data_IF_189711208218
#
_entry.id   IF_189711208218
#
_cell.length_a   1.000
_cell.length_b   1.000
_cell.length_c   1.000
_cell.angle_alpha   90.00
_cell.angle_beta   90.00
_cell.angle_gamma   90.00
#
_symmetry.space_group_name_H-M   'P 1'
#
loop_
_entity.id
_entity.type
_entity.pdbx_description
1 polymer ?
#
# COMPACT_ATOMS: atom_id res chain seq x y z
N UNK A 1 45.30 42.13 12.30
CA UNK A 1 45.25 41.94 11.07
C UNK A 1 43.79 40.76 11.31
N UNK A 2 42.63 41.09 11.14
CA UNK A 2 41.84 40.18 11.39
C UNK A 2 40.99 39.69 9.73
N UNK A 3 41.18 38.53 9.83
CA UNK A 3 40.83 37.44 8.45
C UNK A 3 39.05 37.90 8.88
N UNK A 4 38.35 38.60 8.25
CA UNK A 4 37.00 38.28 7.53
C UNK A 4 36.64 36.97 6.76
N UNK A 5 36.67 36.61 7.43
CA UNK A 5 35.54 35.57 6.23
C UNK A 5 34.19 35.59 5.58
N UNK A 6 33.84 36.87 4.64
CA UNK A 6 32.84 36.71 4.07
C UNK A 6 31.90 35.42 3.85
N UNK A 7 30.94 34.00 4.34
CA UNK A 7 30.31 33.55 4.11
C UNK A 7 29.30 33.66 3.60
N UNK A 8 29.22 34.10 2.10
CA UNK A 8 27.87 33.95 1.50
C UNK A 8 26.91 32.67 1.71
N UNK A 9 25.78 33.44 1.91
CA UNK A 9 24.75 31.92 2.61
C UNK A 9 24.25 31.17 1.28
N UNK A 10 25.30 29.96 0.77
CA UNK A 10 24.48 28.91 0.18
C UNK A 10 23.12 28.84 0.06
N UNK A 11 22.32 29.38 -1.14
CA UNK A 11 21.02 28.85 -1.67
C UNK A 11 19.81 28.54 -0.57
N UNK A 12 19.17 29.85 -0.48
CA UNK A 12 17.77 29.33 0.31
C UNK A 12 17.35 28.12 -0.37
N UNK A 13 17.11 27.24 0.63
CA UNK A 13 16.63 25.97 0.51
C UNK A 13 14.78 26.54 0.60
N UNK A 14 14.59 26.34 -0.77
CA UNK A 14 13.04 27.11 -0.95
C UNK A 14 12.31 25.97 0.47
N UNK A 15 11.79 26.64 1.58
CA UNK A 15 10.56 26.32 2.31
C UNK A 15 9.50 25.75 1.52
N UNK A 16 9.32 25.16 0.87
CA UNK A 16 8.00 24.78 -0.78
C UNK A 16 7.02 23.87 1.01
N UNK A 17 6.24 24.21 1.17
CA UNK A 17 4.54 24.06 1.48
C UNK A 17 5.05 22.62 2.02
N UNK A 18 5.69 22.16 3.09
CA UNK A 18 5.21 20.77 3.49
C UNK A 18 3.77 20.86 4.06
N UNK A 19 3.59 19.31 3.51
CA UNK A 19 1.81 19.32 3.86
C UNK A 19 1.81 19.32 4.81
N UNK A 20 0.65 20.36 5.43
CA UNK A 20 0.50 20.37 6.37
C UNK A 20 -0.03 19.31 7.34
N UNK A 21 1.05 18.32 7.62
CA UNK A 21 0.72 17.49 9.28
C UNK A 21 0.62 18.23 10.07
N UNK A 22 -0.76 18.70 9.96
CA UNK A 22 -1.10 19.67 11.15
C UNK A 22 -1.82 18.71 11.95
N UNK A 23 -2.14 18.05 11.26
CA UNK A 23 -3.39 16.69 11.81
C UNK A 23 -3.54 15.46 10.98
N UNK A 24 -2.42 14.59 12.07
CA UNK A 24 -2.31 13.17 11.61
C UNK A 24 -3.28 12.43 11.31
N UNK A 25 -4.27 12.65 12.16
CA UNK A 25 -5.74 12.19 12.51
C UNK A 25 -6.51 12.30 11.61
N UNK A 26 -6.23 14.12 10.86
CA UNK A 26 -7.39 14.74 9.99
C UNK A 26 -7.02 13.62 8.47
N UNK A 27 -5.45 13.57 8.34
CA UNK A 27 -4.80 12.78 7.03
C UNK A 27 -5.67 11.50 7.04
N UNK A 28 -5.89 10.83 8.20
CA UNK A 28 -6.15 9.15 8.19
C UNK A 28 -7.76 9.18 8.13
N UNK A 29 -8.51 10.25 8.77
CA UNK A 29 -9.84 10.05 8.83
C UNK A 29 -10.18 10.56 6.84
N UNK A 30 -9.49 11.44 6.44
CA UNK A 30 -9.83 11.64 4.76
C UNK A 30 -9.45 10.43 3.99
N UNK A 31 -8.17 9.77 4.02
CA UNK A 31 -7.64 8.50 3.88
C UNK A 31 -9.25 7.49 3.72
N UNK A 32 -9.15 7.24 4.99
CA UNK A 32 -10.39 6.62 5.27
C UNK A 32 -11.72 6.39 4.77
N UNK A 33 -12.11 7.82 4.88
CA UNK A 33 -13.22 8.24 4.15
C UNK A 33 -13.39 7.99 2.97
N UNK A 34 -12.13 8.17 2.08
CA UNK A 34 -11.86 7.86 0.53
C UNK A 34 -11.73 7.01 0.16
N UNK A 35 -11.66 5.67 1.10
CA UNK A 35 -11.04 4.45 1.03
C UNK A 35 -12.52 3.83 1.03
N UNK A 36 -13.41 3.62 1.61
CA UNK A 36 -14.64 3.52 1.89
C UNK A 36 -15.53 4.01 0.05
N UNK A 37 -15.23 5.08 -0.11
CA UNK A 37 -15.65 5.29 -1.47
C UNK A 37 -15.35 4.39 -3.08
N UNK A 38 -13.38 4.27 -3.05
CA UNK A 38 -12.94 3.69 -3.60
C UNK A 38 -13.80 2.01 -3.76
N UNK A 39 -13.04 1.54 -2.29
CA UNK A 39 -13.87 -0.23 -1.89
C UNK A 39 -15.21 -0.30 -2.34
N UNK A 40 -16.74 0.85 -2.28
CA UNK A 40 -17.67 0.31 -3.07
C UNK A 40 -17.55 0.75 -4.36
N UNK A 41 -17.08 2.11 -5.02
CA UNK A 41 -17.03 1.44 -6.16
C UNK A 41 -16.26 0.40 -7.07
N UNK A 42 -15.34 -0.05 -6.88
CA UNK A 42 -14.88 -1.37 -7.25
C UNK A 42 -15.90 -2.35 -6.75
N UNK A 43 -16.70 -2.52 -5.96
CA UNK A 43 -17.46 -3.56 -5.65
C UNK A 43 -18.44 -3.53 -6.75
N UNK A 44 -19.21 -2.29 -7.21
CA UNK A 44 -19.83 -2.31 -8.17
C UNK A 44 -19.47 -2.50 -9.81
N UNK A 45 -18.42 -2.61 -9.71
CA UNK A 45 -17.69 -2.84 -10.74
C UNK A 45 -17.84 -4.20 -11.39
N UNK A 46 -17.09 -4.77 -9.94
CA UNK A 46 -17.27 -6.15 -9.94
C UNK A 46 -18.66 -6.69 -10.32
N UNK A 47 -19.56 -5.97 -10.06
CA UNK A 47 -21.29 -6.79 -10.03
C UNK A 47 -21.64 -5.98 -11.50
N UNK A 48 -20.92 -5.30 -12.19
CA UNK A 48 -21.21 -4.49 -13.60
C UNK A 48 -20.60 -5.29 -14.37
N UNK A 49 -19.55 -5.32 -14.55
CA UNK A 49 -18.62 -5.96 -15.06
C UNK A 49 -18.59 -6.12 -16.69
N UNK A 50 -18.45 -4.99 -17.53
CA UNK A 50 -18.89 -4.55 -18.35
C UNK A 50 -17.37 -4.39 -19.11
N UNK A 51 -17.12 -4.02 -20.65
CA UNK A 51 -16.33 -3.74 -21.11
C UNK A 51 -14.81 -3.03 -20.67
N UNK A 52 -15.28 -2.06 -20.16
CA UNK A 52 -14.16 -0.90 -19.05
C UNK A 52 -13.53 -1.73 -17.80
N UNK A 53 -14.43 -2.36 -17.39
CA UNK A 53 -14.17 -2.83 -15.88
C UNK A 53 -13.11 -4.50 -16.19
N UNK A 54 -13.94 -5.02 -17.65
CA UNK A 54 -12.63 -6.71 -17.92
C UNK A 54 -11.60 -5.61 -18.58
N UNK A 55 -11.71 -4.68 -19.20
CA UNK A 55 -10.19 -4.12 -20.03
C UNK A 55 -9.13 -3.80 -19.11
N UNK A 56 -9.42 -2.69 -18.00
CA UNK A 56 -8.75 -2.54 -16.34
C UNK A 56 -8.34 -3.63 -15.90
N UNK A 57 -8.67 -4.75 -15.61
CA UNK A 57 -8.85 -6.10 -14.88
C UNK A 57 -7.69 -6.23 -15.60
N UNK A 58 -7.96 -6.66 -16.85
CA UNK A 58 -6.99 -7.26 -17.74
C UNK A 58 -5.54 -6.61 -17.77
N UNK A 59 -5.23 -5.41 -17.24
CA UNK A 59 -4.21 -4.92 -17.67
C UNK A 59 -3.58 -5.03 -16.64
N UNK A 60 -4.17 -4.92 -15.33
CA UNK A 60 -3.68 -5.20 -14.29
C UNK A 60 -3.31 -6.86 -13.57
N UNK A 61 -4.22 -7.83 -14.18
CA UNK A 61 -3.71 -8.84 -13.74
C UNK A 61 -3.35 -9.87 -15.27
N UNK A 62 -3.65 -9.31 -16.07
CA UNK A 62 -3.35 -10.24 -17.49
C UNK A 62 -4.45 -11.41 -17.66
N UNK A 63 -5.56 -11.19 -17.25
CA UNK A 63 -6.87 -11.98 -17.18
C UNK A 63 -7.79 -10.93 -17.51
N UNK A 64 -9.46 -11.42 -18.25
CA UNK A 64 -10.58 -10.75 -18.29
C UNK A 64 -11.44 -11.26 -17.31
N UNK A 65 -11.11 -12.27 -16.24
CA UNK A 65 -11.59 -12.25 -14.91
C UNK A 65 -12.32 -13.62 -15.26
N UNK A 66 -12.71 -13.62 -16.05
CA UNK A 66 -13.75 -15.27 -16.13
C UNK A 66 -12.84 -16.20 -16.55
N UNK A 67 -11.01 -16.13 -16.62
CA UNK A 67 -10.12 -17.55 -16.71
C UNK A 67 -10.07 -18.18 -14.44
N UNK A 68 -9.97 -19.58 -14.56
CA UNK A 68 -9.78 -19.76 -13.86
C UNK A 68 -8.39 -19.84 -13.26
N UNK A 69 -8.24 -19.30 -11.95
CA UNK A 69 -6.73 -19.03 -11.25
C UNK A 69 -6.73 -20.25 -10.04
N UNK A 70 -5.35 -20.35 -9.69
CA UNK A 70 -5.58 -21.33 -8.67
C UNK A 70 -4.78 -20.47 -7.30
N UNK A 71 -5.35 -20.47 -6.24
CA UNK A 71 -5.22 -19.57 -5.54
C UNK A 71 -5.15 -19.94 -4.34
N UNK A 72 -4.09 -19.63 -3.31
CA UNK A 72 -3.92 -20.55 -1.88
C UNK A 72 -4.97 -20.08 -1.01
N UNK A 73 -5.98 -20.77 -0.22
CA UNK A 73 -6.72 -20.28 0.87
C UNK A 73 -6.56 -21.31 2.11
N UNK A 74 -5.94 -20.95 2.77
CA UNK A 74 -4.90 -22.14 3.87
C UNK A 74 -6.40 -22.23 4.96
N UNK A 75 -6.20 -23.92 4.98
CA UNK A 75 -7.12 -23.83 6.45
C UNK A 75 -6.07 -24.75 7.61
N UNK A 76 -6.62 -24.01 8.56
CA UNK A 76 -6.06 -24.34 9.95
C UNK A 76 -4.19 -23.86 10.09
N UNK A 77 -3.95 -23.15 8.96
CA UNK A 77 -2.54 -22.89 8.21
C UNK A 77 -1.48 -24.38 7.38
N UNK A 78 -2.61 -25.12 6.82
CA UNK A 78 -2.30 -25.44 5.27
C UNK A 78 -2.10 -24.85 4.27
N UNK A 79 -1.69 -25.29 3.27
CA UNK A 79 -1.83 -24.46 2.05
C UNK A 79 -2.64 -25.35 1.98
N UNK A 80 -3.77 -24.92 0.90
CA UNK A 80 -5.13 -25.46 0.32
C UNK A 80 -5.46 -24.41 -0.69
N UNK A 81 -5.07 -25.09 -2.32
CA UNK A 81 -4.73 -24.22 -3.48
C UNK A 81 -6.34 -25.20 -3.77
N UNK A 82 -6.83 -23.29 -4.13
CA UNK A 82 -8.65 -23.63 -4.66
C UNK A 82 -8.49 -23.35 -6.56
N UNK A 83 -9.25 -23.47 -6.69
CA UNK A 83 -9.43 -23.20 -8.25
C UNK A 83 -10.89 -22.54 -8.26
N UNK A 84 -10.98 -21.14 -8.79
CA UNK A 84 -11.66 -19.88 -8.94
C UNK A 84 -11.56 -19.08 -10.21
N UNK A 85 -12.42 -18.56 -10.57
CA UNK A 85 -12.39 -17.09 -11.66
C UNK A 85 -11.74 -15.69 -10.98
N UNK A 86 -10.90 -15.50 -11.67
CA UNK A 86 -9.57 -13.98 -11.83
C UNK A 86 -10.79 -13.40 -11.25
N UNK A 87 -11.92 -12.78 -11.82
CA UNK A 87 -12.77 -11.86 -10.93
C UNK A 87 -13.61 -12.55 -9.55
N UNK A 88 -13.24 -13.54 -9.03
CA UNK A 88 -14.26 -14.28 -7.65
C UNK A 88 -12.90 -13.96 -6.72
N UNK A 89 -11.68 -14.16 -7.10
CA UNK A 89 -10.32 -13.71 -6.38
C UNK A 89 -10.65 -12.27 -5.61
N UNK A 90 -10.74 -11.32 -6.56
CA UNK A 90 -11.19 -9.74 -6.61
C UNK A 90 -12.57 -9.38 -5.51
N UNK A 91 -13.67 -10.25 -5.83
CA UNK A 91 -15.05 -10.38 -4.76
C UNK A 91 -14.26 -10.28 -3.41
N UNK A 92 -13.73 -11.62 -3.45
CA UNK A 92 -13.71 -12.11 -1.54
C UNK A 92 -12.27 -10.94 -1.60
N UNK A 93 -11.84 -10.54 -2.08
CA UNK A 93 -10.21 -9.42 -1.49
C UNK A 93 -11.03 -7.93 -1.05
N UNK A 94 -12.13 -7.48 -2.10
CA UNK A 94 -13.15 -6.48 -1.35
C UNK A 94 -13.78 -6.86 -0.24
N UNK A 95 -14.38 -7.88 -0.31
CA UNK A 95 -15.03 -7.99 0.86
C UNK A 95 -14.23 -8.39 2.17
N UNK A 96 -13.07 -8.98 2.54
CA UNK A 96 -11.95 -8.45 2.99
C UNK A 96 -11.68 -7.32 3.33
N UNK A 97 -11.24 -6.46 2.34
CA UNK A 97 -10.52 -5.22 2.15
C UNK A 97 -11.86 -3.92 3.57
N UNK A 98 -13.34 -4.22 2.99
CA UNK A 98 -14.25 -4.03 3.86
C UNK A 98 -14.47 -4.47 5.17
N UNK A 99 -13.55 -5.77 5.22
CA UNK A 99 -14.08 -6.34 6.81
C UNK A 99 -12.93 -5.42 7.69
N UNK A 100 -11.83 -5.36 7.05
CA UNK A 100 -10.65 -4.64 7.75
C UNK A 100 -10.53 -3.58 7.98
N UNK A 101 -11.25 -2.64 7.07
CA UNK A 101 -11.76 -1.36 7.32
C UNK A 101 -12.79 -1.04 8.00
N UNK A 102 -13.57 -1.76 8.12
CA UNK A 102 -15.01 -1.57 8.96
C UNK A 102 -14.05 -1.66 10.36
N UNK A 103 -12.69 -2.37 11.29
CA UNK A 103 -12.18 -2.58 12.38
C UNK A 103 -11.04 -1.46 12.75
N UNK A 104 -10.82 -0.65 11.71
CA UNK A 104 -9.88 0.00 11.82
C UNK A 104 -10.75 1.25 12.08
N UNK A 105 -10.11 1.82 13.27
CA UNK A 105 -10.37 3.19 13.79
C UNK A 105 -9.27 4.30 13.42
N UNK A 106 -9.16 5.57 14.37
CA UNK A 106 -7.85 6.38 14.16
C UNK A 106 -7.04 6.01 15.24
N UNK A 107 -6.92 4.85 16.35
CA UNK A 107 -6.10 4.64 16.95
C UNK A 107 -5.46 3.05 16.37
N UNK A 108 -5.73 2.73 15.24
CA UNK A 108 -5.51 1.67 14.28
C UNK A 108 -4.04 2.58 14.05
N UNK A 109 -3.84 3.54 13.50
CA UNK A 109 -3.00 4.18 12.76
C UNK A 109 -1.90 4.88 13.37
N UNK A 110 -0.59 4.03 13.25
CA UNK A 110 0.75 4.44 14.70
C UNK A 110 1.45 5.82 13.34
N UNK A 111 1.31 6.84 13.58
CA UNK A 111 2.41 7.54 13.41
C UNK A 111 4.01 7.30 13.27
N UNK A 112 4.43 6.90 12.36
CA UNK A 112 5.96 6.56 12.35
C UNK A 112 6.52 7.67 11.19
N UNK A 113 5.76 9.09 11.19
CA UNK A 113 6.14 10.19 10.40
C UNK A 113 7.26 11.09 10.74
N UNK A 114 8.46 10.36 9.73
CA UNK A 114 10.00 11.15 10.61
C UNK A 114 10.65 11.98 9.16
N UNK A 115 11.02 13.10 9.22
CA UNK A 115 11.57 13.94 8.17
C UNK A 115 12.94 13.85 8.36
N UNK A 116 14.00 12.84 7.83
CA UNK A 116 15.30 12.72 7.95
C UNK A 116 15.88 14.14 7.70
N UNK A 117 15.40 14.91 6.57
CA UNK A 117 15.99 15.84 6.10
C UNK A 117 16.11 17.07 7.10
N UNK A 118 14.57 17.01 7.59
CA UNK A 118 14.27 17.59 8.39
C UNK A 118 14.42 17.12 10.41
N UNK A 119 15.51 16.67 11.16
CA UNK A 119 14.91 15.81 12.29
C UNK A 119 14.40 16.76 13.77
N UNK A 120 14.34 18.17 13.29
CA UNK A 120 14.36 18.73 14.61
C UNK A 120 12.72 19.36 14.58
N UNK A 121 12.20 19.07 13.07
CA UNK A 121 10.68 19.22 13.00
C UNK A 121 9.84 18.95 13.99
N UNK A 122 8.96 20.02 14.59
CA UNK A 122 7.55 19.40 15.61
C UNK A 122 6.94 18.65 15.42
N UNK A 123 6.50 18.19 13.92
CA UNK A 123 5.97 17.19 13.15
C UNK A 123 6.64 15.84 13.51
N UNK A 124 7.68 15.77 13.52
CA UNK A 124 8.44 14.58 13.42
C UNK A 124 7.67 13.55 14.85
N UNK A 125 7.86 12.49 14.80
CA UNK A 125 7.11 11.56 15.42
C UNK A 125 8.16 10.98 16.18
N UNK A 126 7.72 11.29 18.07
CA UNK A 126 8.40 10.97 19.06
C UNK A 126 8.94 9.57 19.26
N UNK A 127 7.52 8.71 18.30
CA UNK A 127 7.82 7.27 18.60
C UNK A 127 8.89 6.36 17.92
N UNK A 128 9.59 5.61 18.61
CA UNK A 128 11.32 5.14 17.86
C UNK A 128 10.59 4.22 17.01
N UNK A 129 11.09 4.57 16.01
CA UNK A 129 11.48 3.38 14.81
C UNK A 129 12.13 2.32 14.72
N UNK A 130 11.61 1.12 14.68
CA UNK A 130 11.92 -0.58 14.75
C UNK A 130 13.70 -0.08 14.02
N UNK A 131 14.42 -1.32 14.60
CA UNK A 131 15.52 -1.56 13.59
C UNK A 131 15.53 -1.71 12.14
N UNK A 132 16.23 -1.21 11.79
CA UNK A 132 16.28 -1.83 10.54
C UNK A 132 15.52 -1.42 8.85
N UNK A 133 14.24 -0.90 10.05
CA UNK A 133 13.41 -0.31 8.73
C UNK A 133 14.10 0.67 7.81
N UNK A 134 13.70 1.00 6.45
CA UNK A 134 14.23 1.86 5.93
C UNK A 134 14.18 3.69 6.67
N UNK A 135 14.90 4.31 6.14
CA UNK A 135 14.91 5.72 6.05
C UNK A 135 13.12 6.56 6.15
N UNK A 136 12.71 6.26 4.57
CA UNK A 136 11.45 6.28 4.55
C UNK A 136 10.93 5.55 3.90
N UNK A 137 9.58 5.52 4.11
CA UNK A 137 8.50 4.53 3.53
C UNK A 137 7.09 5.18 3.47
N UNK A 138 6.01 4.63 2.90
CA UNK A 138 4.51 4.85 2.98
C UNK A 138 3.77 4.39 4.06
N UNK A 139 4.13 2.73 4.33
CA UNK A 139 3.34 2.38 5.41
C UNK A 139 3.68 1.26 5.32
N UNK A 140 3.22 -0.02 6.51
CA UNK A 140 3.59 -1.08 6.41
C UNK A 140 2.62 -1.51 7.94
N UNK A 141 2.30 -2.96 7.70
CA UNK A 141 1.71 -3.75 8.63
C UNK A 141 2.16 -5.05 9.32
N UNK A 142 1.99 -5.24 10.33
CA UNK A 142 2.33 -6.86 10.74
C UNK A 142 1.18 -7.86 10.52
N UNK A 143 1.72 -8.32 9.21
CA UNK A 143 1.04 -9.38 8.34
C UNK A 143 0.22 -10.72 9.24
N UNK A 144 1.37 -10.79 10.56
CA UNK A 144 0.31 -11.99 11.46
C UNK A 144 -0.39 -11.25 11.98
N UNK A 145 -0.36 -10.09 12.43
CA UNK A 145 -1.53 -9.50 13.93
C UNK A 145 -2.97 -9.31 12.99
N UNK A 146 -3.91 -10.73 13.49
CA UNK A 146 -5.20 -10.56 13.61
C UNK A 146 -6.60 -10.02 14.09
N UNK A 147 -6.02 -9.23 15.28
CA UNK A 147 -6.98 -8.49 16.33
C UNK A 147 -6.04 -7.26 16.40
N UNK A 148 -6.94 -5.95 16.76
CA UNK A 148 -6.51 -4.74 16.78
C UNK A 148 -5.87 -4.27 15.91
N UNK A 149 -6.08 -4.35 14.39
CA UNK A 149 -5.11 -4.39 13.06
C UNK A 149 -4.53 -2.93 13.27
N UNK A 150 -3.24 -2.95 13.19
CA UNK A 150 -2.32 -1.66 13.29
C UNK A 150 -1.75 -1.46 11.82
N UNK A 151 -1.99 -0.10 11.02
CA UNK A 151 -1.52 0.51 10.02
C UNK A 151 -0.19 1.10 10.55
N UNK A 152 0.81 1.14 10.22
CA UNK A 152 2.34 2.39 10.63
C UNK A 152 2.16 3.23 9.06
N UNK A 153 2.28 4.44 10.02
CA UNK A 153 2.60 5.57 8.27
C UNK A 153 3.63 6.20 8.90
N UNK A 154 4.57 5.82 7.79
CA UNK A 154 5.68 6.63 7.00
C UNK A 154 5.82 7.99 6.39
N UNK A 155 6.73 8.97 6.44
CA UNK A 155 6.62 10.06 5.71
C UNK A 155 6.41 9.70 4.52
N UNK A 156 6.73 9.10 3.20
CA UNK A 156 6.51 8.95 2.13
C UNK A 156 4.68 8.43 2.01
N UNK A 157 3.70 8.40 2.72
CA UNK A 157 2.64 8.76 2.94
C UNK A 157 1.96 9.67 2.76
N UNK A 158 2.54 10.91 3.56
CA UNK A 158 2.62 12.16 3.19
C UNK A 158 2.76 12.95 1.92
N UNK A 159 3.59 12.37 1.24
CA UNK A 159 3.91 12.46 0.19
C UNK A 159 5.60 12.28 -0.23
N UNK A 160 6.02 11.79 -1.45
CA UNK A 160 7.53 11.42 -1.35
C UNK A 160 8.22 12.62 -2.59
N UNK A 161 9.49 12.03 -2.52
CA UNK A 161 10.36 13.67 -2.87
C UNK A 161 10.87 13.41 -4.26
N UNK A 162 10.30 14.36 -4.70
CA UNK A 162 10.66 14.56 -6.50
C UNK A 162 11.89 14.99 -6.52
N UNK A 163 12.10 14.92 -7.97
CA UNK A 163 13.54 14.79 -8.63
C UNK A 163 14.31 16.43 -8.40
N UNK A 164 13.46 17.14 -7.92
CA UNK A 164 13.91 18.44 -7.35
C UNK A 164 14.14 18.91 -5.80
N UNK A 165 14.44 17.47 -4.83
CA UNK A 165 14.07 17.81 -3.90
C UNK A 165 12.86 17.88 -3.04
N UNK A 166 11.95 18.38 -3.82
CA UNK A 166 10.62 18.96 -3.12
C UNK A 166 10.11 17.90 -2.78
N UNK A 167 9.38 17.17 -1.71
CA UNK A 167 8.34 16.86 -1.17
C UNK A 167 7.30 17.19 -1.56
N UNK A 168 6.43 16.48 -2.55
CA UNK A 168 4.98 16.96 -3.13
C UNK A 168 3.88 16.26 -2.55
N UNK A 169 2.96 16.71 -1.77
CA UNK A 169 1.78 15.69 -1.19
C UNK A 169 1.36 15.07 -1.96
N UNK A 170 0.84 13.55 -1.57
CA UNK A 170 0.36 12.44 -2.04
C UNK A 170 -0.95 12.64 -2.32
N UNK A 171 -1.39 12.27 -3.39
CA UNK A 171 -3.00 12.43 -3.75
C UNK A 171 -3.90 11.54 -2.49
N UNK A 172 -5.13 11.84 -2.32
CA UNK A 172 -5.96 11.08 -1.63
C UNK A 172 -6.38 9.60 -2.15
N UNK A 173 -6.50 9.95 -3.88
CA UNK A 173 -6.96 8.75 -4.60
C UNK A 173 -6.55 8.69 -5.87
N UNK A 174 -6.75 7.53 -6.68
CA UNK A 174 -5.91 7.60 -7.98
C UNK A 174 -4.66 7.15 -7.83
N UNK A 175 -3.41 7.02 -8.81
CA UNK A 175 -2.16 6.55 -8.89
C UNK A 175 -1.36 6.93 -7.59
N UNK A 176 -0.85 6.09 -7.23
CA UNK A 176 0.16 6.24 -5.94
C UNK A 176 -0.16 6.62 -4.81
N UNK A 177 -1.36 6.63 -4.66
CA UNK A 177 -2.29 7.54 -3.86
C UNK A 177 -1.98 7.50 -2.14
N UNK A 178 -2.73 8.12 -1.41
CA UNK A 178 -2.76 7.19 0.25
C UNK A 178 -4.03 5.85 0.00
N UNK A 179 -5.11 6.48 -0.36
CA UNK A 179 -5.95 5.29 -0.48
C UNK A 179 -5.74 4.05 -1.23
N UNK A 180 -4.89 4.29 -2.31
CA UNK A 180 -4.31 2.66 -3.06
C UNK A 180 -3.00 2.28 -2.29
N UNK A 181 -2.46 2.99 -1.58
CA UNK A 181 -1.53 2.29 -0.35
C UNK A 181 -2.16 1.53 1.14
N UNK A 182 -3.01 2.38 1.08
CA UNK A 182 -3.80 2.09 2.40
C UNK A 182 -4.20 0.29 1.83
N UNK A 183 -5.02 0.14 1.06
CA UNK A 183 -5.95 -1.29 -0.14
C UNK A 183 -4.03 -2.35 0.28
N UNK A 184 -3.02 -1.62 -0.46
CA UNK A 184 -1.99 -2.61 -0.31
C UNK A 184 -1.59 -2.96 0.88
N UNK A 185 -1.23 -2.11 2.20
CA UNK A 185 -0.79 -2.24 3.43
C UNK A 185 -1.84 -3.31 4.12
N UNK A 186 -3.36 -2.83 3.78
CA UNK A 186 -4.66 -4.04 4.33
C UNK A 186 -4.60 -5.40 3.87
N UNK A 187 -3.81 -5.74 2.47
CA UNK A 187 -3.90 -7.17 1.76
C UNK A 187 -2.98 -7.90 2.48
N UNK A 188 -2.30 -7.25 3.02
CA UNK A 188 -0.83 -8.26 3.65
C UNK A 188 -1.28 -8.74 4.70
N UNK A 189 -2.81 -8.45 5.59
CA UNK A 189 -3.04 -9.50 6.23
C UNK A 189 -3.15 -10.58 6.11
N UNK A 190 -2.57 -11.55 7.04
CA UNK A 190 -2.66 -13.04 6.44
C UNK A 190 -4.43 -13.34 6.88
N UNK A 191 -4.85 -14.48 5.97
CA UNK A 191 -5.78 -15.20 5.84
C UNK A 191 -6.09 -15.60 7.66
N UNK A 192 -6.86 -15.47 8.05
CA UNK A 192 -7.50 -16.03 9.30
C UNK A 192 -7.28 -17.75 9.28
N UNK A 193 -6.65 -18.64 9.79
CA UNK A 193 -6.47 -19.75 9.46
C UNK A 193 -7.75 -20.64 10.41
N UNK A 194 -9.05 -20.12 11.23
CA UNK A 194 -9.72 -20.45 11.87
C UNK A 194 -11.19 -20.66 10.90
N UNK A 195 -11.30 -19.89 10.14
CA UNK A 195 -11.99 -19.06 9.24
C UNK A 195 -12.04 -18.31 8.30
N UNK A 196 -12.01 -19.28 6.95
CA UNK A 196 -10.88 -19.19 5.66
C UNK A 196 -12.52 -17.45 5.20
N UNK A 197 -13.35 -17.33 5.77
CA UNK A 197 -14.25 -15.81 5.71
C UNK A 197 -13.57 -14.77 6.13
N UNK A 198 -12.82 -14.74 7.03
CA UNK A 198 -11.75 -13.61 7.95
C UNK A 198 -10.91 -13.34 7.71
N UNK A 199 -9.90 -12.51 8.01
CA UNK A 199 -8.68 -12.18 7.69
C UNK A 199 -8.20 -11.50 6.28
N UNK A 200 -6.80 -10.88 6.21
CA UNK A 200 -6.82 -10.43 4.75
C UNK A 200 -6.33 -11.37 3.83
N UNK A 201 -5.65 -10.86 3.17
CA UNK A 201 -5.38 -11.78 1.56
C UNK A 201 -4.00 -12.09 1.70
N UNK A 202 -3.68 -11.95 2.64
CA UNK A 202 -2.11 -12.57 2.97
C UNK A 202 -1.02 -12.39 1.66
N UNK A 203 -1.49 -11.53 0.88
CA UNK A 203 -0.43 -10.76 -0.59
C UNK A 203 1.11 -10.66 0.02
N UNK A 204 2.26 -10.94 -0.63
CA UNK A 204 3.49 -10.69 -0.56
C UNK A 204 3.89 -9.36 -1.39
N UNK A 205 4.91 -8.48 -1.27
CA UNK A 205 5.75 -7.71 -2.50
C UNK A 205 6.68 -8.55 -3.17
N UNK A 206 6.09 -8.61 -4.14
CA UNK A 206 7.09 -9.89 -5.13
C UNK A 206 7.93 -8.61 -5.70
N UNK A 207 9.42 -9.28 -5.72
CA UNK A 207 10.55 -8.33 -5.97
C UNK A 207 10.86 -8.06 -7.78
N UNK A 208 11.48 -7.22 -8.41
CA UNK A 208 12.21 -6.93 -9.64
C UNK A 208 11.57 -8.00 -10.34
N UNK A 209 12.06 -9.40 -10.20
CA UNK A 209 12.53 -10.28 -10.53
C UNK A 209 10.70 -11.52 -11.09
N UNK A 210 10.13 -10.98 -9.66
CA UNK A 210 8.28 -11.52 -9.82
C UNK A 210 8.66 -12.58 -8.75
N UNK A 211 9.32 -13.09 -8.16
CA UNK A 211 9.90 -13.57 -6.76
C UNK A 211 8.73 -13.12 -5.83
N UNK A 212 8.38 -13.90 -4.92
CA UNK A 212 7.35 -13.77 -3.27
C UNK A 212 8.97 -13.72 -2.87
N UNK A 213 9.06 -12.78 -1.56
CA UNK A 213 10.19 -12.68 -1.05
C UNK A 213 9.60 -13.69 0.38
N UNK A 214 10.79 -14.25 0.83
CA UNK A 214 10.87 -15.42 2.56
C UNK A 214 10.53 -14.51 3.51
N UNK A 215 9.73 -14.90 4.49
CA UNK A 215 8.97 -13.92 5.75
C UNK A 215 9.98 -13.59 6.22
N UNK A 216 11.23 -13.63 6.36
CA UNK A 216 12.41 -13.23 7.10
C UNK A 216 13.29 -12.27 6.07
N UNK A 217 13.32 -12.07 4.78
CA UNK A 217 14.28 -10.97 4.35
C UNK A 217 13.71 -9.99 4.07
N UNK A 218 14.52 -8.78 4.77
CA UNK A 218 14.82 -7.39 4.82
C UNK A 218 14.29 -6.74 3.22
N UNK A 219 13.06 -6.26 3.08
CA UNK A 219 13.09 -5.36 1.47
C UNK A 219 13.68 -4.92 1.24
N UNK A 220 15.05 -5.09 0.00
CA UNK A 220 15.87 -3.86 -0.51
C UNK A 220 15.43 -3.22 -1.33
N UNK A 221 14.05 -3.81 -2.04
CA UNK A 221 13.61 -3.36 -3.43
C UNK A 221 13.03 -1.61 -3.06
N UNK A 222 13.23 -1.00 -4.52
CA UNK A 222 12.03 0.31 -4.38
C UNK A 222 10.75 -0.05 -4.42
N UNK A 223 9.91 1.16 -4.14
CA UNK A 223 8.90 0.96 -5.14
C UNK A 223 8.65 0.82 -6.44
N UNK A 224 9.29 1.11 -7.19
CA UNK A 224 9.19 1.13 -8.87
C UNK A 224 9.92 -0.38 -9.21
N UNK A 225 10.51 -0.89 -8.51
CA UNK A 225 11.38 -2.01 -8.47
C UNK A 225 10.14 -3.42 -8.22
N UNK A 226 9.56 -3.02 -7.36
CA UNK A 226 8.13 -3.73 -7.18
C UNK A 226 6.74 -3.56 -8.31
N UNK A 227 7.26 -2.35 -8.49
CA UNK A 227 5.74 -2.31 -9.92
C UNK A 227 6.60 -2.56 -11.34
N UNK A 228 7.46 -3.09 -11.26
CA UNK A 228 8.25 -3.65 -12.43
C UNK A 228 8.06 -5.62 -12.10
N UNK A 229 8.28 -5.64 -10.77
CA UNK A 229 8.18 -6.95 -10.34
C UNK A 229 6.64 -6.90 -10.96
N UNK A 230 5.75 -6.46 -10.34
CA UNK A 230 3.71 -6.50 -10.92
C UNK A 230 4.18 -6.76 -12.09
N UNK A 231 4.35 -5.98 -12.54
CA UNK A 231 4.48 -5.82 -14.33
C UNK A 231 4.85 -7.25 -15.42
N UNK A 232 5.83 -7.71 -14.26
CA UNK A 232 6.59 -8.81 -14.70
C UNK A 232 5.63 -10.34 -14.89
N UNK A 233 5.14 -10.58 -13.30
CA UNK A 233 3.84 -11.32 -13.49
C UNK A 233 2.95 -11.03 -14.50
N UNK A 234 2.49 -10.19 -14.82
CA UNK A 234 1.43 -9.91 -15.89
C UNK A 234 2.09 -10.51 -17.10
N UNK A 235 2.85 -9.81 -17.57
CA UNK A 235 3.89 -10.39 -18.90
C UNK A 235 4.12 -11.86 -19.15
N UNK A 236 3.72 -12.19 -17.60
CA UNK A 236 4.25 -14.13 -18.05
C UNK A 236 2.83 -15.01 -17.51
N UNK A 237 1.60 -13.87 -17.47
CA UNK A 237 0.97 -14.44 -17.23
C UNK A 237 0.80 -15.25 -15.82
N UNK A 238 1.59 -15.30 -14.81
CA UNK A 238 1.76 -15.70 -13.74
C UNK A 238 0.39 -15.50 -12.97
N UNK A 239 -0.56 -17.07 -12.05
CA UNK A 239 -1.30 -16.52 -11.03
C UNK A 239 -1.38 -15.75 -9.68
N UNK A 240 0.34 -15.45 -9.99
CA UNK A 240 0.72 -14.43 -8.64
C UNK A 240 0.26 -13.67 -8.51
N UNK A 241 -0.36 -12.48 -9.58
CA UNK A 241 -0.80 -11.87 -9.60
C UNK A 241 -1.85 -10.80 -8.43
N UNK A 242 -3.24 -11.99 -8.35
CA UNK A 242 -3.45 -11.84 -7.25
C UNK A 242 -3.28 -12.04 -5.65
N UNK A 243 -2.02 -12.50 -5.58
CA UNK A 243 -0.94 -12.89 -4.36
C UNK A 243 0.04 -11.60 -4.67
N UNK A 244 0.01 -10.52 -5.20
CA UNK A 244 1.29 -9.03 -5.41
C UNK A 244 0.55 -8.17 -4.71
N UNK A 245 0.79 -7.73 -3.64
CA UNK A 245 0.13 -6.40 -2.94
C UNK A 245 0.48 -5.18 -4.24
N UNK A 246 1.44 -5.50 -4.82
CA UNK A 246 1.43 -3.81 -5.69
C UNK A 246 0.28 -3.89 -7.60
N UNK A 247 -0.28 -5.33 -7.53
CA UNK A 247 -0.96 -5.15 -8.18
C UNK A 247 -2.32 -4.97 -7.81
N UNK A 248 -2.74 -5.72 -6.35
CA UNK A 248 -3.64 -4.84 -5.96
C UNK A 248 -3.98 -3.64 -5.17
N UNK A 249 -2.76 -2.95 -5.05
CA UNK A 249 -2.86 -1.81 -5.20
C UNK A 249 -2.98 -0.71 -6.61
N UNK A 250 -2.32 -0.83 -7.76
CA UNK A 250 -3.05 -0.79 -8.95
C UNK A 250 -4.57 -0.72 -9.22
N UNK A 251 -5.42 -2.05 -8.97
CA UNK A 251 -6.80 -1.80 -8.82
C UNK A 251 -7.68 -0.95 -7.80
N UNK A 252 -6.82 -0.50 -6.91
CA UNK A 252 -7.34 0.86 -6.09
C UNK A 252 -6.95 1.60 -6.51
N UNK A 253 -6.17 1.84 -7.58
CA UNK A 253 -5.68 3.19 -7.74
C UNK A 253 -6.92 4.14 -8.98
N UNK A 254 -7.92 3.68 -8.55
CA UNK A 254 -8.66 4.89 -9.39
C UNK A 254 -9.71 6.79 -8.62
N UNK A 255 -10.50 7.30 -9.27
CA UNK A 255 -10.83 8.52 -8.90
C UNK A 255 -12.26 8.15 -8.75
N UNK A 256 -13.34 8.45 -7.57
CA UNK A 256 -14.72 8.20 -7.53
C UNK A 256 -15.05 9.77 -7.29
#
# INVERSE_FOLDING_TARGET
MTNTTKGKPTKDKTVVNQCKINDFNAMMKEAGDAMDKVLAQREKDLKTWGEKEKNDFLKIFGSDGECLVRVNSPIRGVKNIVEMKAVDVMKDCIRRLKEIKGALTLDSYINLIYDPDNPDAPTNSKIPRPHGLPDTFCAYVNYEQQANYKVYIGINFTGRIKVNNVRACEVVMGKGSRVATLCHEISHFEKIFLDFSRGGMGTGDYDVDGRRPERNENDKWTYEQHLEGAKKLVRIGSENVFDNAYNIEKYFEIIV
#
